data_IF_428606943825
#
_entry.id   IF_428606943825
#
_cell.length_a   1.000
_cell.length_b   1.000
_cell.length_c   1.000
_cell.angle_alpha   90.00
_cell.angle_beta   90.00
_cell.angle_gamma   90.00
#
_symmetry.space_group_name_H-M   'P 1'
#
loop_
_entity.id
_entity.type
_entity.pdbx_description
1 polymer ?
#
# COMPACT_ATOMS: atom_id res chain seq x y z
N UNK A 1 8.17 21.40 22.03
CA UNK A 1 7.90 20.11 22.24
C UNK A 1 7.12 19.97 20.93
N UNK A 2 7.11 18.62 20.32
CA UNK A 2 6.35 17.64 19.19
C UNK A 2 4.89 17.95 18.97
N UNK A 3 4.32 18.32 20.45
CA UNK A 3 2.69 18.30 20.37
C UNK A 3 2.35 19.45 21.31
N UNK A 4 2.89 20.97 20.72
CA UNK A 4 2.45 22.01 21.32
C UNK A 4 1.23 22.26 21.71
N UNK A 5 -0.14 21.64 20.94
CA UNK A 5 -1.42 21.50 21.23
C UNK A 5 -1.96 20.53 22.17
N UNK A 6 -0.93 19.77 22.85
CA UNK A 6 -1.89 18.36 23.65
C UNK A 6 -2.13 18.65 24.95
N UNK A 7 -3.15 18.31 25.25
CA UNK A 7 -4.33 18.74 26.24
C UNK A 7 -3.72 18.23 27.56
N UNK A 8 -2.61 16.82 27.57
CA UNK A 8 -1.72 16.60 28.64
C UNK A 8 -0.87 17.41 29.11
N UNK A 9 -1.06 17.93 30.39
CA UNK A 9 0.39 18.41 31.14
C UNK A 9 1.92 17.56 31.14
N UNK A 10 2.67 18.00 30.76
CA UNK A 10 3.72 17.36 30.78
C UNK A 10 4.26 17.20 31.91
N UNK A 11 4.36 15.73 32.50
CA UNK A 11 4.96 15.71 33.63
C UNK A 11 6.21 16.37 33.78
N UNK A 12 7.10 16.46 35.13
CA UNK A 12 8.42 16.36 35.47
C UNK A 12 9.30 15.28 34.93
N UNK A 13 10.10 14.90 34.32
CA UNK A 13 10.04 13.17 34.19
C UNK A 13 11.76 13.31 34.86
N UNK A 14 11.73 12.77 36.33
CA UNK A 14 12.36 12.43 37.06
C UNK A 14 12.54 10.97 37.73
N UNK A 15 13.12 10.52 37.55
CA UNK A 15 13.48 9.41 38.37
C UNK A 15 13.45 9.47 39.68
N UNK A 16 12.85 8.68 40.85
CA UNK A 16 13.02 8.08 42.57
C UNK A 16 14.43 8.03 42.71
N UNK A 17 15.05 8.82 43.45
CA UNK A 17 16.39 8.91 44.15
C UNK A 17 16.55 7.02 44.41
N UNK A 18 15.60 6.06 44.89
CA UNK A 18 15.83 4.92 44.76
C UNK A 18 15.94 3.81 44.02
N UNK A 19 15.59 4.20 42.70
CA UNK A 19 15.57 3.38 41.47
C UNK A 19 16.58 3.70 40.56
N UNK A 20 17.09 4.90 41.22
CA UNK A 20 18.41 5.31 39.66
C UNK A 20 19.06 4.07 39.47
N UNK A 21 19.45 3.45 40.61
CA UNK A 21 20.49 2.15 40.16
C UNK A 21 20.00 1.33 39.18
N UNK A 22 19.10 0.97 39.57
CA UNK A 22 18.08 -0.27 38.70
C UNK A 22 17.74 0.38 37.46
N UNK A 23 17.76 1.84 37.26
CA UNK A 23 17.45 2.27 35.75
C UNK A 23 18.63 2.17 35.13
N UNK A 24 20.15 2.79 35.79
CA UNK A 24 21.12 2.37 35.08
C UNK A 24 21.64 0.87 34.94
N UNK A 25 21.26 0.00 35.75
CA UNK A 25 21.58 -1.00 35.51
C UNK A 25 20.86 -2.04 34.35
N UNK A 26 19.53 -1.77 33.89
CA UNK A 26 18.40 -1.57 32.60
C UNK A 26 19.15 -1.36 31.53
N UNK A 27 19.76 0.27 31.48
CA UNK A 27 19.90 0.92 30.33
C UNK A 27 21.81 -0.12 30.15
N UNK A 28 21.97 0.03 30.61
CA UNK A 28 23.46 -1.34 30.68
C UNK A 28 23.44 -2.28 29.88
N UNK A 29 21.83 -3.11 30.10
CA UNK A 29 21.32 -4.33 29.89
C UNK A 29 21.18 -4.70 28.36
N UNK A 30 20.24 -3.01 28.08
CA UNK A 30 19.88 -2.34 26.98
C UNK A 30 21.03 -2.67 26.21
N UNK A 31 22.21 -1.30 26.61
CA UNK A 31 23.34 -1.66 25.45
C UNK A 31 24.00 -2.40 25.47
N UNK A 32 23.83 -3.74 25.84
CA UNK A 32 24.25 -5.26 25.91
C UNK A 32 23.79 -6.01 24.95
N UNK A 33 22.28 -5.83 24.32
CA UNK A 33 21.65 -6.57 23.76
C UNK A 33 20.76 -7.54 24.41
N UNK A 34 20.97 -7.16 26.29
CA UNK A 34 20.28 -8.29 26.66
C UNK A 34 19.17 -7.86 26.97
N UNK A 35 17.91 -8.40 25.94
CA UNK A 35 16.59 -7.82 25.97
C UNK A 35 15.82 -8.96 26.95
N UNK A 36 16.22 -10.38 27.36
CA UNK A 36 15.62 -10.64 28.22
C UNK A 36 15.89 -10.29 29.55
N UNK A 37 16.95 -9.45 30.05
CA UNK A 37 17.39 -8.90 31.19
C UNK A 37 16.71 -7.48 31.57
N UNK A 38 16.96 -7.04 30.51
CA UNK A 38 16.15 -5.57 30.29
C UNK A 38 14.59 -5.84 30.73
N UNK A 39 13.85 -6.87 29.95
CA UNK A 39 12.25 -7.01 30.38
C UNK A 39 12.31 -7.63 31.84
N UNK A 40 13.11 -8.47 32.17
CA UNK A 40 13.26 -9.11 33.80
C UNK A 40 13.32 -7.57 34.51
N UNK A 41 14.10 -6.94 34.04
CA UNK A 41 14.67 -5.75 35.04
C UNK A 41 13.33 -5.16 35.43
N UNK A 42 12.67 -4.79 33.81
CA UNK A 42 11.71 -4.05 34.14
C UNK A 42 10.35 -4.29 34.85
N UNK A 43 10.21 -5.21 34.65
CA UNK A 43 9.20 -6.18 35.79
C UNK A 43 9.39 -6.22 37.04
N UNK A 44 11.00 -6.33 37.75
CA UNK A 44 10.92 -5.98 38.87
C UNK A 44 11.04 -4.74 39.52
N UNK A 45 11.21 -3.21 38.89
CA UNK A 45 10.96 -1.55 38.83
C UNK A 45 9.65 -1.87 38.85
N UNK A 46 8.85 -2.12 38.07
CA UNK A 46 7.49 -1.88 38.10
C UNK A 46 6.64 -2.15 39.07
N UNK A 47 7.08 -3.40 39.74
CA UNK A 47 6.54 -3.79 41.30
C UNK A 47 7.34 -3.28 42.52
N UNK A 48 7.97 -2.81 42.12
CA UNK A 48 8.72 -1.78 44.02
C UNK A 48 7.89 -0.36 44.16
N UNK A 49 7.40 -0.31 45.55
CA UNK A 49 6.88 0.32 46.27
C UNK A 49 7.29 2.14 46.33
N UNK A 50 8.35 2.10 45.61
CA UNK A 50 9.56 2.88 45.76
C UNK A 50 9.54 3.67 43.98
N UNK A 51 9.01 2.91 43.15
CA UNK A 51 9.22 3.56 41.61
C UNK A 51 7.63 4.58 41.51
N UNK A 52 8.48 5.42 41.19
CA UNK A 52 7.43 6.81 40.56
C UNK A 52 6.60 6.74 39.53
N UNK A 53 5.97 7.14 39.17
CA UNK A 53 5.33 6.99 37.47
C UNK A 53 6.37 7.11 36.63
N UNK A 54 7.46 7.84 36.95
CA UNK A 54 8.27 8.05 35.64
C UNK A 54 9.19 6.82 35.15
N UNK A 55 9.60 5.93 36.58
CA UNK A 55 10.38 5.08 36.43
C UNK A 55 9.68 3.84 35.76
N UNK A 56 8.41 4.00 36.36
CA UNK A 56 7.63 3.10 35.98
C UNK A 56 7.27 2.55 34.06
N UNK A 57 7.07 4.50 33.72
CA UNK A 57 6.51 4.30 32.39
C UNK A 57 8.12 3.84 31.83
N UNK A 58 9.13 4.40 32.23
CA UNK A 58 10.24 4.56 31.61
C UNK A 58 10.76 2.89 31.40
N UNK A 59 10.57 2.15 32.74
CA UNK A 59 11.18 1.15 32.38
C UNK A 59 9.96 -0.04 30.87
N UNK A 60 9.06 0.21 31.41
CA UNK A 60 7.65 -0.43 30.68
C UNK A 60 8.44 -0.08 28.93
N UNK A 61 8.82 0.89 29.11
CA UNK A 61 8.96 1.51 27.29
C UNK A 61 10.21 0.92 26.89
N UNK A 62 11.24 1.17 27.71
CA UNK A 62 12.31 0.19 27.43
C UNK A 62 11.92 -1.65 27.30
N UNK A 63 11.38 -1.84 28.15
CA UNK A 63 10.89 -3.05 27.88
C UNK A 63 10.24 -3.46 26.54
N UNK A 64 9.17 -2.73 26.33
CA UNK A 64 8.21 -2.76 24.92
C UNK A 64 9.21 -2.71 24.07
N UNK A 65 10.43 -1.97 24.27
CA UNK A 65 11.97 -1.71 22.41
C UNK A 65 12.48 -3.06 22.58
N UNK A 66 13.01 -3.52 24.47
CA UNK A 66 13.65 -5.06 23.98
C UNK A 66 12.89 -6.11 23.59
N UNK A 67 11.35 -6.35 23.45
CA UNK A 67 10.43 -7.36 23.25
C UNK A 67 10.25 -6.92 21.64
N UNK A 68 10.58 -5.66 20.99
CA UNK A 68 10.21 -5.32 19.57
C UNK A 68 12.05 -5.74 19.26
N UNK A 69 13.08 -5.62 19.55
CA UNK A 69 14.31 -6.16 19.20
C UNK A 69 14.19 -7.66 19.07
N UNK A 70 13.24 -8.44 20.04
CA UNK A 70 13.35 -9.90 19.95
C UNK A 70 12.11 -10.07 18.78
N UNK A 71 11.58 -9.41 18.21
CA UNK A 71 10.71 -9.74 16.88
C UNK A 71 9.39 -10.41 18.05
N UNK A 72 9.23 -10.05 19.26
CA UNK A 72 7.78 -10.37 20.28
C UNK A 72 6.67 -9.25 20.13
N UNK A 73 6.07 -8.86 19.34
CA UNK A 73 4.85 -7.83 19.01
C UNK A 73 4.22 -7.95 19.85
N UNK A 74 3.76 -8.79 20.20
CA UNK A 74 2.28 -9.12 21.18
C UNK A 74 2.79 -8.27 22.63
N UNK A 75 4.22 -8.62 23.05
CA UNK A 75 4.74 -8.73 24.39
C UNK A 75 5.70 -7.06 24.26
N UNK A 76 5.78 -6.74 22.98
CA UNK A 76 6.08 -5.26 22.97
C UNK A 76 4.57 -4.27 23.67
N UNK A 77 3.58 -5.02 22.45
CA UNK A 77 2.34 -3.78 22.73
C UNK A 77 1.96 -3.89 24.45
N UNK A 78 2.06 -5.11 24.55
CA UNK A 78 1.87 -5.28 26.26
C UNK A 78 2.62 -4.38 27.50
N UNK A 79 4.04 -4.26 26.93
CA UNK A 79 4.70 -3.34 27.34
C UNK A 79 4.92 -1.89 27.22
N UNK A 80 4.64 -1.60 26.10
CA UNK A 80 3.89 -0.13 25.75
C UNK A 80 2.79 0.09 26.25
N UNK A 81 1.30 -0.53 25.98
CA UNK A 81 0.65 -0.42 27.00
C UNK A 81 0.56 0.15 28.46
N UNK A 82 1.66 -0.39 28.75
CA UNK A 82 1.49 -0.38 30.66
C UNK A 82 2.35 0.68 30.52
N UNK A 83 3.34 1.05 29.68
CA UNK A 83 4.16 2.45 29.59
C UNK A 83 2.95 4.14 29.65
N UNK A 84 2.15 3.27 28.90
CA UNK A 84 0.98 4.41 28.99
C UNK A 84 0.51 5.13 30.02
N UNK A 85 0.03 3.74 30.27
CA UNK A 85 -1.21 3.57 31.58
C UNK A 85 -0.42 3.89 33.00
N UNK A 86 1.40 3.86 32.82
CA UNK A 86 2.08 4.70 33.87
C UNK A 86 1.77 6.48 34.30
N UNK A 87 1.74 6.28 32.89
CA UNK A 87 1.45 8.18 32.72
C UNK A 87 2.77 9.15 32.97
N UNK A 88 3.82 8.69 32.92
CA UNK A 88 5.31 9.29 33.91
C UNK A 88 6.28 9.83 32.84
N UNK A 89 5.79 9.85 31.54
CA UNK A 89 7.15 10.16 30.48
C UNK A 89 6.49 11.68 30.61
N UNK A 90 7.47 12.02 29.47
CA UNK A 90 7.19 13.60 29.03
C UNK A 90 6.23 13.59 28.07
N UNK A 91 5.91 14.76 27.56
CA UNK A 91 4.89 14.51 26.69
C UNK A 91 4.89 13.89 25.24
N UNK A 92 6.26 14.15 24.72
CA UNK A 92 7.01 14.12 23.37
C UNK A 92 7.13 12.41 23.67
N UNK A 93 7.73 12.05 24.99
CA UNK A 93 8.38 10.26 24.99
C UNK A 93 7.02 9.53 24.85
N UNK A 94 6.07 10.07 25.99
CA UNK A 94 4.72 9.20 25.78
C UNK A 94 3.92 9.05 24.93
N UNK A 95 4.12 10.27 23.76
CA UNK A 95 2.75 10.41 22.85
C UNK A 95 3.69 9.00 21.89
N UNK A 96 5.02 9.26 21.65
CA UNK A 96 6.15 8.21 20.88
C UNK A 96 5.52 6.92 21.11
N UNK A 97 5.40 6.46 22.57
CA UNK A 97 5.31 5.33 23.00
C UNK A 97 3.87 4.81 22.86
N UNK A 98 3.02 5.94 22.39
CA UNK A 98 1.18 5.34 22.61
C UNK A 98 0.96 5.81 20.82
N UNK A 99 2.31 6.23 20.17
CA UNK A 99 2.43 6.27 18.47
C UNK A 99 2.39 4.61 18.14
N UNK A 100 3.88 4.55 18.89
CA UNK A 100 4.42 2.99 18.40
C UNK A 100 3.30 1.69 18.72
N UNK A 101 2.95 2.27 19.96
CA UNK A 101 1.95 1.01 20.31
C UNK A 101 0.85 0.85 18.98
N UNK A 102 0.16 2.13 18.75
CA UNK A 102 -1.00 1.81 17.59
C UNK A 102 -0.11 1.14 16.62
N UNK A 103 0.98 1.04 15.92
CA UNK A 103 1.25 1.12 14.59
C UNK A 103 1.91 -0.72 15.39
N UNK A 104 2.18 -1.46 16.32
CA UNK A 104 2.40 -2.80 16.61
C UNK A 104 1.00 -3.19 16.35
N UNK A 105 0.15 -2.38 16.58
CA UNK A 105 -1.26 -3.43 17.21
C UNK A 105 -2.13 -3.62 15.37
N UNK A 106 -1.76 -2.47 14.65
CA UNK A 106 -2.14 -2.55 13.67
C UNK A 106 -1.35 -4.11 12.79
N UNK A 107 0.28 -3.75 12.94
CA UNK A 107 1.15 -4.53 12.55
C UNK A 107 0.46 -6.34 12.65
N UNK A 108 -0.27 -6.34 13.93
CA UNK A 108 -0.41 -7.45 14.71
C UNK A 108 -2.10 -7.57 14.34
N UNK A 109 -2.91 -6.99 13.33
CA UNK A 109 -3.78 -7.10 12.71
C UNK A 109 -5.14 -6.90 13.54
N UNK A 110 -4.52 -6.07 14.90
CA UNK A 110 -5.60 -5.98 16.43
C UNK A 110 -6.20 -4.13 15.33
N UNK A 111 -6.71 -4.14 14.90
CA UNK A 111 -7.37 -2.79 14.24
C UNK A 111 -8.56 -2.07 15.03
N UNK A 112 -8.98 -2.76 15.55
CA UNK A 112 -9.87 -2.31 16.47
C UNK A 112 -9.11 -1.52 17.98
N UNK A 113 -8.10 -2.39 18.45
CA UNK A 113 -7.04 -1.62 19.17
C UNK A 113 -6.15 -0.83 18.96
N UNK A 114 -6.00 -0.58 17.51
CA UNK A 114 -5.30 0.51 17.03
C UNK A 114 -6.09 1.46 16.67
N UNK A 115 -7.09 1.70 16.25
CA UNK A 115 -8.03 2.43 16.68
C UNK A 115 -8.07 3.66 17.42
N UNK A 116 -8.99 2.45 18.63
CA UNK A 116 -8.40 2.95 19.59
C UNK A 116 -6.95 3.88 20.33
N UNK A 117 -6.57 3.32 20.11
CA UNK A 117 -5.41 4.56 20.12
C UNK A 117 -4.93 5.40 19.73
N UNK A 118 -5.08 4.87 18.35
CA UNK A 118 -5.23 6.43 17.36
C UNK A 118 -5.52 7.44 17.47
N UNK A 119 -6.81 6.94 17.73
CA UNK A 119 -7.97 7.92 18.21
C UNK A 119 -7.48 8.76 19.42
N UNK A 120 -7.11 7.99 20.27
CA UNK A 120 -6.40 8.58 21.89
C UNK A 120 -5.35 9.51 21.61
N UNK A 121 -4.65 9.04 20.84
CA UNK A 121 -3.16 10.01 20.38
C UNK A 121 -4.03 11.20 19.77
N UNK A 122 -4.66 11.31 18.61
CA UNK A 122 -5.22 12.49 17.74
C UNK A 122 -5.90 13.31 18.70
N UNK A 123 -6.65 12.47 19.80
CA UNK A 123 -7.59 13.46 20.43
C UNK A 123 -6.99 14.41 21.53
N UNK A 124 -5.54 13.35 21.89
CA UNK A 124 -5.17 14.37 22.78
C UNK A 124 -3.87 14.94 22.36
N UNK A 125 -3.21 14.94 21.49
CA UNK A 125 -2.39 15.77 21.18
C UNK A 125 -2.78 16.99 19.64
N UNK A 126 -3.85 16.39 19.05
CA UNK A 126 -4.19 17.45 18.41
C UNK A 126 -3.48 17.61 17.28
N UNK A 127 -2.92 16.30 16.80
CA UNK A 127 -2.27 16.55 16.03
C UNK A 127 -3.15 16.61 14.43
N UNK A 128 -2.14 17.14 13.36
CA UNK A 128 -3.15 17.45 12.29
C UNK A 128 -1.93 16.70 11.05
N UNK A 129 -0.89 15.95 11.69
CA UNK A 129 0.25 15.28 10.70
C UNK A 129 -0.31 14.56 9.41
N UNK A 130 -0.19 14.85 8.33
CA UNK A 130 -0.46 14.13 7.16
C UNK A 130 -0.28 12.60 7.23
N UNK A 131 1.14 12.16 7.84
CA UNK A 131 1.20 10.79 8.05
C UNK A 131 0.33 10.09 9.10
N UNK A 132 -0.13 10.64 10.38
CA UNK A 132 -0.61 10.31 11.70
C UNK A 132 -2.05 10.06 11.03
N UNK A 133 -2.68 10.99 10.49
CA UNK A 133 -4.27 10.87 9.85
C UNK A 133 -3.92 9.42 8.63
N UNK A 134 -2.91 9.38 7.88
CA UNK A 134 -2.99 8.22 6.72
C UNK A 134 -2.76 7.20 7.56
N UNK A 135 -2.12 7.12 8.80
CA UNK A 135 -2.13 5.84 9.61
C UNK A 135 -3.65 5.19 10.04
N UNK A 136 -4.70 6.37 10.76
CA UNK A 136 -5.82 6.45 10.94
C UNK A 136 -6.77 5.64 9.69
N UNK A 137 -6.00 6.53 8.87
CA UNK A 137 -7.29 5.73 7.59
C UNK A 137 -6.78 4.28 7.42
N UNK A 138 -5.63 3.76 7.33
CA UNK A 138 -5.44 2.76 6.99
C UNK A 138 -6.07 1.46 7.94
N UNK A 139 -6.03 2.01 9.10
CA UNK A 139 -6.44 0.92 10.36
C UNK A 139 -8.29 0.97 9.92
N UNK A 140 -8.49 2.19 9.13
CA UNK A 140 -10.33 1.67 9.09
C UNK A 140 -10.53 1.14 7.70
N UNK A 141 -9.62 1.10 7.10
CA UNK A 141 -9.39 0.36 5.81
C UNK A 141 -9.20 -1.39 6.35
N UNK A 142 -8.40 -1.42 7.27
CA UNK A 142 -8.34 -2.95 8.01
C UNK A 142 -9.37 -3.62 8.73
N UNK A 143 -10.27 -2.31 9.00
CA UNK A 143 -11.75 -2.77 9.88
C UNK A 143 -12.62 -2.73 8.91
N UNK A 144 -12.09 -2.73 7.08
CA UNK A 144 -13.41 -2.95 6.08
C UNK A 144 -14.34 -1.40 6.53
N UNK A 145 -13.64 -0.67 7.05
CA UNK A 145 -14.65 1.01 7.14
C UNK A 145 -13.70 1.90 5.99
N UNK A 146 -13.91 1.34 4.85
CA UNK A 146 -13.15 2.00 3.51
C UNK A 146 -13.86 3.37 3.48
N UNK A 147 -15.04 3.44 3.15
CA UNK A 147 -15.66 4.58 2.76
C UNK A 147 -15.03 5.96 3.89
N UNK A 148 -14.89 5.36 5.16
CA UNK A 148 -14.24 6.57 6.54
C UNK A 148 -12.93 6.96 5.37
N UNK A 149 -12.54 6.02 5.27
CA UNK A 149 -11.39 5.55 5.29
C UNK A 149 -10.70 6.46 4.04
N UNK A 150 -11.51 6.18 2.87
CA UNK A 150 -11.59 7.35 1.45
C UNK A 150 -12.06 8.48 1.62
N UNK A 151 -12.41 9.25 2.33
CA UNK A 151 -12.72 10.63 3.14
C UNK A 151 -11.92 11.01 3.57
N UNK A 152 -10.72 10.42 4.56
CA UNK A 152 -9.49 11.03 4.86
C UNK A 152 -8.90 11.07 4.05
N UNK A 153 -8.61 10.11 3.27
CA UNK A 153 -7.54 10.61 2.16
C UNK A 153 -7.91 11.28 1.07
N UNK A 154 -9.35 11.47 0.98
CA UNK A 154 -9.25 12.99 -0.12
C UNK A 154 -8.61 13.94 0.32
N UNK A 155 -9.60 14.06 1.78
CA UNK A 155 -8.75 15.53 2.33
C UNK A 155 -7.37 15.93 2.49
N UNK A 156 -6.77 14.67 2.66
CA UNK A 156 -5.21 14.78 2.98
C UNK A 156 -4.45 15.01 1.50
N UNK A 157 -5.48 14.38 0.66
CA UNK A 157 -4.74 14.45 -1.06
C UNK A 157 -5.23 15.98 -1.46
N UNK A 158 -5.75 16.49 -1.18
CA UNK A 158 -6.63 17.69 -1.54
C UNK A 158 -5.36 18.87 -0.29
N UNK A 159 -4.93 19.03 0.34
CA UNK A 159 -4.21 19.41 0.81
C UNK A 159 -2.66 19.04 0.52
N UNK A 160 -2.33 18.14 0.16
CA UNK A 160 -0.89 17.72 -0.40
C UNK A 160 -0.78 16.86 -1.81
N UNK A 161 -1.57 17.70 -2.80
CA UNK A 161 -1.69 17.17 -4.36
C UNK A 161 -0.37 16.61 -5.30
N UNK A 162 0.88 16.89 -3.88
CA UNK A 162 2.08 16.09 -4.86
C UNK A 162 2.64 15.01 -4.22
N UNK A 163 2.04 14.69 -2.96
CA UNK A 163 2.34 13.27 -2.24
C UNK A 163 1.95 12.07 -2.91
N UNK A 164 2.90 11.33 -3.93
CA UNK A 164 2.35 10.54 -4.49
C UNK A 164 1.88 9.13 -3.49
N UNK A 165 2.50 9.24 -2.21
CA UNK A 165 1.99 8.02 -1.61
C UNK A 165 0.78 8.11 -0.92
N UNK A 166 0.48 9.02 -0.32
CA UNK A 166 -0.85 9.50 -0.14
C UNK A 166 -2.19 9.55 -1.23
N UNK A 167 -1.81 9.63 -2.50
CA UNK A 167 -2.70 9.58 -3.58
C UNK A 167 -2.53 8.24 -3.64
N UNK A 168 -1.48 7.12 -3.91
CA UNK A 168 -2.16 6.03 -3.62
C UNK A 168 -2.27 5.09 -2.80
N UNK A 169 -1.94 5.34 -1.33
CA UNK A 169 -3.32 4.65 -0.93
C UNK A 169 -4.47 5.23 -0.75
N UNK A 170 -4.88 6.82 -1.76
CA UNK A 170 -6.57 6.91 -1.46
C UNK A 170 -7.20 6.14 -2.31
N UNK A 171 -6.29 6.19 -3.78
CA UNK A 171 -6.89 5.35 -4.87
C UNK A 171 -6.82 3.38 -4.40
N UNK A 172 -6.20 3.03 -3.55
CA UNK A 172 -6.37 2.04 -2.70
C UNK A 172 -7.67 1.77 -2.04
N UNK A 173 -7.56 3.10 -1.35
CA UNK A 173 -8.74 2.92 -0.24
C UNK A 173 -10.10 3.01 -0.98
N UNK A 174 -10.22 3.94 -2.52
CA UNK A 174 -11.56 4.10 -3.20
C UNK A 174 -12.06 2.64 -4.10
N UNK A 175 -10.62 2.01 -4.78
CA UNK A 175 -11.29 0.65 -5.05
C UNK A 175 -11.37 -0.51 -4.13
N UNK A 176 -11.17 -0.26 -2.52
CA UNK A 176 -11.23 -1.41 -1.43
C UNK A 176 -13.11 -1.05 -0.72
N UNK A 177 -13.39 0.63 -1.20
CA UNK A 177 -14.46 0.73 -1.00
C UNK A 177 -15.70 0.67 -2.27
N UNK A 178 -15.26 0.68 -3.01
CA UNK A 178 -15.79 0.03 -4.65
C UNK A 178 -16.02 1.50 -5.55
N UNK A 179 -15.35 2.64 -4.90
CA UNK A 179 -15.87 3.92 -5.94
C UNK A 179 -14.84 4.19 -6.47
N UNK A 180 -15.03 3.25 -7.88
CA UNK A 180 -14.16 3.20 -9.07
C UNK A 180 -13.90 4.66 -9.72
N UNK A 181 -15.14 5.09 -9.66
CA UNK A 181 -14.85 6.20 -10.80
C UNK A 181 -14.09 7.31 -9.89
N UNK A 182 -13.90 7.49 -8.60
CA UNK A 182 -13.24 8.44 -7.92
C UNK A 182 -12.06 8.15 -7.90
N UNK A 183 -11.65 6.74 -7.73
CA UNK A 183 -10.25 6.38 -7.94
C UNK A 183 -9.83 6.92 -9.54
N UNK A 184 -10.68 6.44 -10.05
CA UNK A 184 -9.89 6.89 -11.46
C UNK A 184 -9.70 8.39 -11.89
N UNK A 185 -10.31 9.21 -10.98
CA UNK A 185 -10.47 10.51 -10.79
C UNK A 185 -9.19 11.25 -10.48
N UNK A 186 -9.09 10.26 -9.72
CA UNK A 186 -7.53 10.56 -9.02
C UNK A 186 -6.57 10.17 -9.72
N UNK A 187 -6.13 9.38 -10.52
CA UNK A 187 -5.41 8.48 -10.93
C UNK A 187 -4.83 9.62 -12.19
N UNK A 188 -6.33 9.50 -12.78
CA UNK A 188 -6.18 10.84 -14.34
C UNK A 188 -5.63 12.27 -14.00
N UNK A 189 -6.34 12.82 -12.77
CA UNK A 189 -5.63 14.38 -12.30
C UNK A 189 -4.05 13.97 -12.27
N UNK A 190 -3.30 12.68 -11.33
CA UNK A 190 -2.16 12.39 -11.57
C UNK A 190 -1.14 12.80 -12.85
N UNK A 191 -2.43 11.58 -13.73
CA UNK A 191 -1.48 11.42 -15.12
C UNK A 191 -0.87 13.09 -15.44
N UNK A 192 -2.28 13.62 -15.13
CA UNK A 192 -2.41 14.90 -16.01
C UNK A 192 -0.88 15.67 -15.87
N UNK A 193 -0.86 15.39 -14.44
CA UNK A 193 0.65 16.56 -13.84
C UNK A 193 2.11 15.86 -13.71
N UNK A 194 1.82 14.40 -15.14
CA UNK A 194 3.44 13.54 -14.88
C UNK A 194 3.52 12.72 -13.75
N UNK A 195 2.43 12.69 -12.44
CA UNK A 195 2.89 11.62 -11.07
C UNK A 195 3.16 10.69 -11.38
N UNK A 196 2.29 9.85 -12.37
CA UNK A 196 2.77 8.59 -12.76
C UNK A 196 3.33 8.20 -13.43
N UNK A 197 4.77 7.93 -13.22
CA UNK A 197 6.03 7.33 -13.93
C UNK A 197 5.95 6.15 -13.88
N UNK A 198 5.88 5.12 -13.07
CA UNK A 198 6.08 3.80 -13.07
C UNK A 198 4.75 2.59 -13.87
N UNK A 199 5.55 1.83 -14.17
CA UNK A 199 4.44 0.94 -15.33
C UNK A 199 3.30 0.53 -14.17
N UNK A 200 3.67 0.26 -13.22
CA UNK A 200 1.97 0.37 -12.47
C UNK A 200 1.34 0.92 -11.98
N UNK A 201 1.60 2.10 -11.78
CA UNK A 201 1.02 3.48 -11.90
C UNK A 201 0.22 3.79 -13.04
N UNK A 202 0.86 3.64 -14.36
CA UNK A 202 0.15 3.64 -16.06
C UNK A 202 -0.93 2.62 -15.76
N UNK A 203 -0.81 1.08 -14.96
CA UNK A 203 -1.79 0.21 -16.05
C UNK A 203 -3.00 0.06 -14.64
N UNK A 204 -2.72 0.50 -13.32
CA UNK A 204 -3.90 1.14 -12.38
C UNK A 204 -4.71 1.92 -13.30
N UNK A 205 -4.12 3.14 -13.65
CA UNK A 205 -4.95 4.23 -14.97
C UNK A 205 -5.53 3.65 -16.06
N UNK A 206 -4.96 2.83 -17.19
CA UNK A 206 -5.33 1.95 -18.36
C UNK A 206 -6.46 0.84 -17.40
N UNK A 207 -6.23 0.18 -16.87
CA UNK A 207 -7.20 -0.72 -16.37
C UNK A 207 -8.79 -0.61 -15.71
N UNK A 208 -8.23 0.86 -15.10
CA UNK A 208 -9.79 1.46 -14.56
C UNK A 208 -10.30 2.45 -15.88
N UNK A 209 -9.41 2.84 -16.74
CA UNK A 209 -10.43 2.91 -17.74
C UNK A 209 -10.98 1.52 -18.81
N UNK A 210 -10.79 0.90 -18.60
CA UNK A 210 -10.83 -0.54 -19.54
C UNK A 210 -12.27 -0.79 -18.66
N UNK A 211 -12.07 -1.28 -17.64
CA UNK A 211 -13.28 -1.90 -16.56
C UNK A 211 -14.08 -0.25 -16.50
N UNK A 212 -14.13 0.88 -16.80
CA UNK A 212 -15.15 2.17 -17.34
C UNK A 212 -15.55 2.08 -18.82
N UNK A 213 -14.81 0.99 -19.39
CA UNK A 213 -15.21 0.68 -20.70
C UNK A 213 -14.90 1.87 -21.85
N UNK A 214 -13.75 3.11 -21.31
CA UNK A 214 -13.41 4.23 -21.98
C UNK A 214 -11.95 4.08 -22.67
N UNK A 215 -11.69 2.76 -23.87
CA UNK A 215 -11.41 2.39 -24.65
C UNK A 215 -10.12 3.36 -25.49
N UNK A 216 -10.53 4.24 -25.65
CA UNK A 216 -9.44 5.33 -26.39
C UNK A 216 -8.52 6.18 -25.28
N UNK A 217 -9.30 6.21 -24.09
CA UNK A 217 -8.39 6.51 -22.80
C UNK A 217 -7.34 5.75 -22.33
N UNK A 218 -7.95 4.75 -22.45
CA UNK A 218 -7.09 3.30 -21.88
C UNK A 218 -5.62 3.41 -23.50
N UNK A 219 -6.08 3.18 -24.66
CA UNK A 219 -5.29 3.20 -25.40
C UNK A 219 -3.89 4.13 -25.22
N UNK A 220 -4.43 4.95 -24.99
CA UNK A 220 -4.04 6.53 -25.34
C UNK A 220 -2.80 6.63 -24.17
N UNK A 221 -3.12 6.43 -22.77
CA UNK A 221 -2.30 5.81 -21.36
C UNK A 221 -1.20 4.88 -21.84
N UNK A 222 -1.35 3.52 -22.56
CA UNK A 222 -0.47 2.72 -22.88
C UNK A 222 0.62 2.80 -23.75
N UNK A 223 0.17 4.08 -24.73
CA UNK A 223 0.88 4.43 -26.18
C UNK A 223 1.81 5.48 -25.78
N UNK A 224 1.22 6.19 -24.71
CA UNK A 224 2.18 7.38 -23.99
C UNK A 224 3.00 6.84 -23.75
N UNK A 225 2.85 5.79 -22.27
CA UNK A 225 3.90 4.83 -21.50
C UNK A 225 4.98 4.44 -22.12
N UNK A 226 4.53 3.64 -23.42
CA UNK A 226 5.34 3.35 -24.34
C UNK A 226 6.33 4.19 -25.21
N UNK A 227 5.72 5.05 -25.66
CA UNK A 227 6.75 6.88 -26.08
C UNK A 227 7.52 7.23 -25.04
N UNK A 228 7.18 7.14 -24.18
CA UNK A 228 7.78 7.65 -23.00
C UNK A 228 9.51 6.83 -22.21
N UNK A 229 8.95 6.02 -22.54
CA UNK A 229 10.17 4.36 -22.32
C UNK A 229 9.34 4.40 -20.52
N UNK A 230 8.50 4.42 -20.30
CA UNK A 230 7.90 3.92 -19.12
C UNK A 230 7.43 2.02 -18.98
N UNK A 231 6.52 2.11 -20.02
CA UNK A 231 6.14 0.95 -20.55
C UNK A 231 7.01 0.44 -21.49
N UNK A 232 7.54 -0.83 -21.09
CA UNK A 232 9.05 -1.44 -22.15
C UNK A 232 8.27 -2.56 -23.08
N UNK A 233 8.71 -2.98 -24.16
CA UNK A 233 8.03 -3.60 -24.99
C UNK A 233 8.50 -5.07 -24.25
N UNK A 234 8.05 -6.24 -24.39
CA UNK A 234 8.20 -7.78 -23.76
C UNK A 234 6.61 -8.20 -23.41
N UNK A 235 6.95 -9.42 -23.00
CA UNK A 235 5.68 -10.43 -22.97
C UNK A 235 4.97 -9.71 -21.66
N UNK A 236 5.30 -9.13 -20.95
CA UNK A 236 4.27 -8.34 -19.64
C UNK A 236 3.19 -7.48 -20.37
N UNK A 237 3.62 -5.85 -21.45
CA UNK A 237 3.64 -5.09 -21.70
C UNK A 237 2.07 -6.18 -23.27
N UNK A 238 3.01 -7.08 -23.55
CA UNK A 238 2.36 -8.04 -24.26
C UNK A 238 0.76 -8.47 -23.95
N UNK A 239 0.75 -9.09 -22.66
CA UNK A 239 -0.30 -9.36 -21.94
C UNK A 239 -1.34 -8.38 -21.70
N UNK A 240 -0.96 -6.91 -21.69
CA UNK A 240 -1.80 -5.68 -21.29
C UNK A 240 -2.36 -5.70 -23.01
N UNK A 241 -1.82 -5.76 -23.51
CA UNK A 241 -2.33 -5.35 -24.89
C UNK A 241 -3.44 -6.60 -25.50
N UNK A 242 -2.88 -7.30 -24.77
CA UNK A 242 -3.82 -8.43 -24.97
C UNK A 242 -5.50 -8.56 -24.48
N UNK A 243 -5.36 -8.12 -23.15
CA UNK A 243 -6.58 -7.77 -22.70
C UNK A 243 -7.27 -6.72 -22.89
N UNK A 244 -6.78 -5.74 -23.30
CA UNK A 244 -6.85 -4.51 -24.24
C UNK A 244 -7.96 -5.32 -25.90
N UNK A 245 -7.34 -5.70 -26.54
CA UNK A 245 -7.32 -6.49 -27.69
C UNK A 245 -8.85 -7.80 -26.87
N UNK A 246 -9.09 -8.34 -26.08
CA UNK A 246 -9.79 -9.54 -25.87
C UNK A 246 -11.45 -8.45 -25.06
N UNK A 247 -11.19 -7.50 -24.31
CA UNK A 247 -12.07 -7.17 -23.88
C UNK A 247 -12.62 -5.79 -25.04
N UNK A 248 -12.18 -5.26 -26.16
CA UNK A 248 -12.50 -4.75 -26.96
C UNK A 248 -13.70 -5.62 -27.63
N UNK A 249 -12.94 -7.43 -28.24
CA UNK A 249 -13.32 -7.93 -29.06
C UNK A 249 -14.76 -8.68 -28.17
N UNK A 250 -15.30 -8.30 -26.81
CA UNK A 250 -16.03 -9.02 -26.04
C UNK A 250 -17.15 -7.53 -26.18
N UNK A 251 -16.66 -6.24 -26.35
CA UNK A 251 -18.01 -5.51 -26.93
C UNK A 251 -17.78 -4.87 -28.04
N UNK A 252 -17.98 -6.29 -29.09
CA UNK A 252 -17.98 -5.48 -30.79
C UNK A 252 -16.94 -4.63 -31.00
N UNK A 253 -15.67 -3.84 -30.33
CA UNK A 253 -15.25 -3.31 -30.96
C UNK A 253 -13.72 -3.99 -32.01
N UNK A 254 -14.27 -4.05 -32.89
CA UNK A 254 -13.26 -5.18 -34.00
C UNK A 254 -12.53 -4.79 -34.18
N UNK A 255 -12.16 -2.71 -34.33
CA UNK A 255 -10.73 -2.46 -34.91
C UNK A 255 -9.80 -2.57 -33.82
N UNK A 256 -10.63 -1.91 -32.53
CA UNK A 256 -9.04 -1.67 -31.62
C UNK A 256 -8.82 -3.10 -31.25
N UNK A 257 -10.10 -4.20 -31.16
CA UNK A 257 -9.21 -6.04 -31.23
C UNK A 257 -8.36 -6.51 -31.91
N UNK A 258 -8.25 -5.43 -33.28
CA UNK A 258 -7.07 -5.98 -34.65
C UNK A 258 -6.08 -5.46 -34.05
N UNK A 259 -5.98 -4.09 -33.41
CA UNK A 259 -5.27 -2.69 -32.96
C UNK A 259 -4.30 -3.51 -32.15
N UNK A 260 -4.84 -3.88 -31.19
CA UNK A 260 -4.33 -4.35 -29.85
C UNK A 260 -3.10 -5.82 -30.15
N UNK A 261 -4.01 -6.63 -30.79
CA UNK A 261 -3.42 -8.07 -30.66
C UNK A 261 -2.23 -7.70 -31.86
N UNK A 262 -2.25 -7.02 -32.91
CA UNK A 262 -1.50 -6.39 -33.66
C UNK A 262 0.36 -5.96 -33.09
N UNK A 263 0.13 -5.17 -31.72
CA UNK A 263 1.10 -4.56 -31.08
C UNK A 263 1.39 -5.89 -30.35
N UNK A 264 0.49 -6.42 -29.37
CA UNK A 264 0.85 -7.73 -28.54
C UNK A 264 1.95 -8.83 -29.33
N UNK A 265 1.04 -9.42 -30.45
CA UNK A 265 1.72 -10.73 -31.16
C UNK A 265 3.60 -10.63 -31.17
N UNK A 266 3.83 -9.37 -31.53
CA UNK A 266 5.60 -9.44 -31.84
C UNK A 266 6.21 -9.76 -30.19
N UNK A 267 5.82 -8.89 -29.11
CA UNK A 267 6.19 -9.41 -27.98
C UNK A 267 5.98 -10.07 -27.37
N UNK A 268 5.21 -10.77 -27.71
CA UNK A 268 4.24 -12.18 -26.77
C UNK A 268 5.49 -13.14 -26.96
N UNK A 269 5.50 -14.17 -25.62
CA UNK A 269 6.63 -14.80 -25.65
C UNK A 269 6.57 -16.27 -26.42
N UNK A 270 4.94 -16.24 -27.12
CA UNK A 270 4.59 -17.28 -27.78
C UNK A 270 3.57 -16.71 -28.88
N UNK A 271 2.96 -18.00 -29.75
CA UNK A 271 2.52 -17.28 -30.97
C UNK A 271 0.93 -17.39 -30.73
N UNK A 272 0.57 -17.25 -29.53
CA UNK A 272 -0.91 -17.39 -29.22
C UNK A 272 -1.29 -16.13 -29.04
N UNK A 273 -0.95 -14.82 -29.35
CA UNK A 273 -1.33 -13.44 -29.67
C UNK A 273 -1.50 -13.39 -30.85
N UNK A 274 -0.81 -14.19 -31.57
CA UNK A 274 -0.24 -13.99 -33.35
C UNK A 274 -2.13 -14.91 -33.75
N UNK A 275 -2.32 -15.84 -33.28
CA UNK A 275 -2.97 -16.63 -33.47
C UNK A 275 -4.64 -16.58 -32.98
N UNK A 276 -4.88 -15.48 -31.84
CA UNK A 276 -5.85 -14.43 -31.94
C UNK A 276 -6.27 -13.23 -32.38
N UNK A 277 -5.11 -13.03 -33.09
CA UNK A 277 -5.05 -11.81 -34.26
C UNK A 277 -5.49 -12.32 -35.48
N UNK A 278 -5.09 -13.68 -35.40
CA UNK A 278 -5.10 -14.89 -36.97
C UNK A 278 -7.10 -14.51 -37.29
N UNK A 279 -7.46 -15.16 -36.03
CA UNK A 279 -9.44 -15.44 -35.93
C UNK A 279 -10.33 -14.09 -35.65
N UNK A 280 -9.59 -12.86 -35.23
CA UNK A 280 -9.98 -11.81 -35.18
C UNK A 280 -10.13 -10.99 -36.86
N UNK A 281 -8.61 -11.38 -37.77
CA UNK A 281 -8.88 -10.87 -39.13
C UNK A 281 -9.92 -12.00 -39.48
N UNK A 282 -9.55 -13.07 -39.35
CA UNK A 282 -10.63 -13.85 -40.38
C UNK A 282 -11.95 -13.63 -40.27
N UNK A 283 -13.06 -13.17 -39.01
CA UNK A 283 -13.78 -12.87 -39.24
C UNK A 283 -14.18 -11.77 -39.20
N UNK A 284 -13.15 -10.56 -39.79
CA UNK A 284 -13.11 -8.93 -40.34
C UNK A 284 -13.41 -9.29 -41.83
N UNK A 285 -13.09 -10.96 -42.14
CA UNK A 285 -12.79 -10.59 -43.79
C UNK A 285 -11.77 -10.12 -44.19
N UNK A 286 -10.14 -9.62 -43.82
CA UNK A 286 -9.30 -9.92 -43.74
C UNK A 286 -8.48 -11.35 -44.13
N UNK A 287 -8.58 -11.68 -44.99
CA UNK A 287 -8.67 -13.14 -45.11
C UNK A 287 -6.69 -13.27 -45.41
N UNK A 288 -6.05 -12.31 -46.01
CA UNK A 288 -4.49 -12.66 -46.21
C UNK A 288 -3.74 -12.10 -45.05
N UNK A 289 -4.24 -10.89 -44.73
CA UNK A 289 -3.37 -10.89 -43.40
C UNK A 289 -3.92 -11.91 -42.29
N UNK A 290 -5.28 -12.74 -42.51
CA UNK A 290 -5.87 -13.93 -41.15
C UNK A 290 -4.49 -14.99 -41.48
N UNK A 291 -4.12 -15.23 -42.67
CA UNK A 291 -3.17 -16.52 -43.18
C UNK A 291 -1.65 -15.90 -42.31
N UNK A 292 -1.33 -14.42 -42.85
CA UNK A 292 -0.19 -13.86 -42.08
C UNK A 292 0.60 -14.20 -41.03
N UNK A 293 -0.96 -13.80 -40.22
CA UNK A 293 -0.67 -13.90 -38.32
C UNK A 293 -0.95 -15.41 -37.97
N UNK A 294 -1.31 -16.43 -38.87
CA UNK A 294 -1.76 -17.90 -38.86
C UNK A 294 -0.58 -18.78 -38.96
N UNK A 295 0.34 -18.14 -39.78
CA UNK A 295 1.78 -18.56 -40.16
C UNK A 295 2.38 -18.37 -39.20
N UNK A 296 2.28 -16.77 -38.61
CA UNK A 296 3.16 -16.18 -37.61
C UNK A 296 3.29 -16.78 -36.08
N UNK A 297 2.10 -17.21 -35.88
CA UNK A 297 1.66 -18.09 -34.83
C UNK A 297 2.09 -19.20 -34.69
N UNK A 298 2.05 -20.27 -36.28
CA UNK A 298 2.99 -21.87 -35.97
C UNK A 298 4.47 -21.59 -35.74
N UNK A 299 4.99 -20.61 -36.40
CA UNK A 299 6.35 -20.19 -36.35
C UNK A 299 6.95 -19.98 -34.89
N UNK A 300 5.99 -19.18 -34.25
CA UNK A 300 6.63 -19.02 -32.50
C UNK A 300 5.87 -19.94 -31.98
N UNK A 301 5.36 -20.92 -31.85
CA UNK A 301 4.87 -22.05 -31.55
C UNK A 301 3.61 -21.24 -30.63
N UNK A 302 2.17 -22.52 -30.78
CA UNK A 302 1.13 -22.57 -29.94
C UNK A 302 0.78 -23.66 -29.91
N UNK A 303 -0.37 -23.78 -28.73
CA UNK A 303 -0.94 -24.66 -27.90
C UNK A 303 -1.73 -25.70 -28.81
N UNK A 304 -2.30 -25.21 -29.68
CA UNK A 304 -3.00 -26.26 -30.82
C UNK A 304 -2.95 -25.48 -32.07
N UNK A 305 -1.86 -26.52 -33.14
CA UNK A 305 -1.56 -25.86 -33.95
C UNK A 305 -2.33 -26.22 -35.20
N UNK A 306 -3.65 -26.71 -34.81
CA UNK A 306 -5.08 -27.12 -35.75
C UNK A 306 -5.44 -25.70 -35.96
N UNK A 307 -5.74 -25.06 -35.09
CA UNK A 307 -6.60 -24.08 -35.17
C UNK A 307 -5.89 -22.79 -36.27
N UNK A 308 -4.79 -22.87 -35.93
CA UNK A 308 -3.72 -21.76 -37.43
C UNK A 308 -4.08 -22.46 -38.46
N UNK A 309 -3.73 -23.65 -38.57
CA UNK A 309 -3.87 -24.81 -40.17
C UNK A 309 -5.35 -24.56 -40.51
N UNK A 310 -6.51 -24.53 -39.99
CA UNK A 310 -7.71 -24.61 -40.10
C UNK A 310 -7.75 -22.65 -40.92
N UNK A 311 -7.44 -21.81 -40.39
CA UNK A 311 -7.25 -20.48 -41.05
C UNK A 311 -6.35 -20.14 -42.20
N UNK A 312 -5.53 -20.91 -42.09
CA UNK A 312 -4.58 -21.03 -43.51
C UNK A 312 -4.80 -21.65 -44.65
N UNK A 313 -5.76 -22.65 -44.33
CA UNK A 313 -6.81 -23.89 -45.43
C UNK A 313 -8.08 -23.26 -46.09
N UNK A 314 -8.34 -21.65 -45.77
CA UNK A 314 -9.42 -21.10 -46.13
C UNK A 314 -9.00 -19.82 -47.24
#
# INVERSE_FOLDING_TARGET
>A
PMYPNATRQSPEAKASPKTIKSLQAMQELYEKDDWAGVISKADELGGMASANAYDKAFAYSMAGNAAANMNDQAKAATYFGKAVDANGLDNDSHYATMYNLAIIQYGEEKYADALATIDRFLAETKSGKADQLAFRAGVLAGLNRNDEAAAIYKDLINKNPTDKRLLMNGVAALQGAEKFDDANKLLEQAYQRGMLTEPRELRALYIGYMNAQRWTEAQKVVDDGVAKGILQPGPELARDYQILAQTAYANDNMPLAIAMYKRAAPMAADGEAYLNLAKVLDMDGKKAEAKAAAKSALDKGIKKPEDAKRILAR
#
